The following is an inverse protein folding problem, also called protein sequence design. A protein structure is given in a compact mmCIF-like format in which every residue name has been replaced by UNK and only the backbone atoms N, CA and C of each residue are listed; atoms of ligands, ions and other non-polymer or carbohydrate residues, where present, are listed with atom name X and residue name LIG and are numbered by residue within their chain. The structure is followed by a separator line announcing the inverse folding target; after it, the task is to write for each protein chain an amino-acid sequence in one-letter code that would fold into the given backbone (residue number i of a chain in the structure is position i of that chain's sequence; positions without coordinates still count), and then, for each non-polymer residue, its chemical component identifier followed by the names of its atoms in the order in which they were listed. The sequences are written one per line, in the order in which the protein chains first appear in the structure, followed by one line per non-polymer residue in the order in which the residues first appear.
data_IF_340003207265
#
_entry.id   IF_340003207265
#
_cell.length_a   1.000
_cell.length_b   1.000
_cell.length_c   1.000
_cell.angle_alpha   90.00
_cell.angle_beta   90.00
_cell.angle_gamma   90.00
#
_symmetry.space_group_name_H-M   'P 1'
#
loop_
_entity.id
_entity.type
_entity.pdbx_description
1 polymer ?
#
# COMPACT_ATOMS: atom_id res chain seq x y z
N UNK A 1 -35.59 -0.43 -17.03
CA UNK A 1 -34.26 -0.31 -16.69
C UNK A 1 -33.30 0.54 -17.75
N UNK A 2 -32.89 1.22 -17.59
CA UNK A 2 -32.20 2.19 -18.57
C UNK A 2 -30.91 1.29 -19.45
N UNK A 3 -30.41 2.29 -20.51
CA UNK A 3 -29.28 1.78 -21.21
C UNK A 3 -28.28 2.01 -20.65
N UNK A 4 -28.28 3.41 -19.79
CA UNK A 4 -26.96 4.09 -18.87
C UNK A 4 -26.93 2.58 -17.82
N UNK A 5 -27.70 2.51 -17.17
CA UNK A 5 -27.74 1.62 -15.80
C UNK A 5 -26.99 -0.01 -16.21
N UNK A 6 -27.11 -0.36 -17.34
CA UNK A 6 -26.36 -1.74 -18.34
C UNK A 6 -24.99 -1.11 -18.08
N UNK A 7 -24.98 0.11 -19.08
CA UNK A 7 -23.53 0.41 -19.28
C UNK A 7 -22.76 0.70 -17.70
N UNK A 8 -23.28 1.76 -16.88
CA UNK A 8 -22.85 1.35 -15.60
C UNK A 8 -22.66 0.11 -14.82
N UNK A 9 -23.42 -1.05 -15.19
CA UNK A 9 -23.10 -2.17 -14.31
C UNK A 9 -22.01 -3.02 -14.99
N UNK A 10 -21.98 -2.84 -16.29
CA UNK A 10 -21.06 -3.33 -17.23
C UNK A 10 -19.48 -3.05 -16.54
N UNK A 11 -19.50 -1.92 -16.51
CA UNK A 11 -18.19 -1.01 -16.20
C UNK A 11 -18.02 -1.54 -14.79
N UNK A 12 -18.57 -1.78 -13.76
CA UNK A 12 -18.20 -1.68 -12.15
C UNK A 12 -17.97 -3.01 -12.33
N UNK A 13 -19.12 -4.08 -13.05
CA UNK A 13 -18.38 -5.72 -13.29
C UNK A 13 -16.87 -6.01 -13.39
N UNK A 14 -16.44 -5.38 -14.43
CA UNK A 14 -15.12 -5.24 -15.34
C UNK A 14 -14.35 -4.52 -14.45
N UNK A 15 -14.13 -3.59 -13.25
CA UNK A 15 -13.20 -3.01 -12.43
C UNK A 15 -13.13 -3.97 -11.32
N UNK A 16 -14.62 -4.75 -10.91
CA UNK A 16 -14.82 -5.50 -9.88
C UNK A 16 -13.80 -7.00 -10.17
N UNK A 17 -14.35 -7.40 -11.52
CA UNK A 17 -13.44 -8.90 -12.11
C UNK A 17 -11.66 -8.31 -11.94
N UNK A 18 -11.78 -7.35 -12.65
CA UNK A 18 -9.95 -6.89 -13.10
C UNK A 18 -9.47 -6.52 -11.47
N UNK A 19 -10.13 -6.28 -10.14
CA UNK A 19 -9.30 -5.81 -8.86
C UNK A 19 -9.32 -7.30 -8.49
N UNK A 20 -10.40 -8.24 -8.47
CA UNK A 20 -10.51 -9.49 -8.37
C UNK A 20 -9.17 -10.13 -9.10
N UNK A 21 -9.05 -10.20 -9.81
CA UNK A 21 -7.45 -11.03 -10.63
C UNK A 21 -6.49 -10.40 -10.24
N UNK A 22 -6.28 -9.56 -9.78
CA UNK A 22 -5.34 -8.76 -8.82
C UNK A 22 -4.99 -8.95 -7.71
N UNK A 23 -6.13 -9.00 -6.98
CA UNK A 23 -5.84 -9.19 -5.55
C UNK A 23 -5.02 -11.01 -5.08
N UNK A 24 -5.84 -11.66 -6.72
CA UNK A 24 -5.51 -13.19 -6.39
C UNK A 24 -3.89 -13.47 -6.77
N UNK A 25 -3.58 -12.53 -7.50
CA UNK A 25 -2.03 -12.49 -8.61
C UNK A 25 -1.27 -12.03 -7.24
N UNK A 26 -1.55 -10.54 -6.32
CA UNK A 26 -0.83 -10.51 -5.15
C UNK A 26 -0.58 -11.28 -4.18
N UNK A 27 -1.96 -11.83 -3.65
CA UNK A 27 -1.86 -13.16 -2.44
C UNK A 27 -1.02 -14.15 -2.98
N UNK A 28 -0.40 -14.82 -4.25
CA UNK A 28 0.04 -15.85 -5.09
C UNK A 28 1.47 -15.68 -4.84
N UNK A 29 1.39 -14.06 -5.14
CA UNK A 29 3.29 -13.55 -4.89
C UNK A 29 3.60 -13.27 -3.69
N UNK A 30 2.21 -12.94 -2.96
CA UNK A 30 2.84 -12.82 -1.37
C UNK A 30 3.17 -14.19 -0.54
N UNK A 31 2.30 -15.01 -0.90
CA UNK A 31 2.39 -16.10 -0.53
C UNK A 31 4.20 -16.72 -0.40
N UNK A 32 4.56 -16.34 -1.96
CA UNK A 32 5.67 -16.91 -2.51
C UNK A 32 6.71 -15.99 -1.86
N UNK A 33 6.52 -14.66 -1.54
CA UNK A 33 7.63 -13.73 -1.21
C UNK A 33 7.65 -12.88 -0.69
N UNK A 34 6.36 -13.55 0.42
CA UNK A 34 5.97 -12.68 1.39
C UNK A 34 7.26 -12.58 2.88
N UNK A 35 7.59 -13.78 3.14
CA UNK A 35 8.91 -13.64 4.10
C UNK A 35 9.89 -12.89 3.97
N UNK A 36 10.39 -13.08 2.32
CA UNK A 36 11.90 -12.67 1.82
C UNK A 36 11.19 -11.32 1.95
N UNK A 37 10.48 -10.73 1.54
CA UNK A 37 10.37 -9.28 1.38
C UNK A 37 10.07 -8.65 2.95
N UNK A 38 9.37 -8.95 3.80
CA UNK A 38 9.55 -8.94 5.01
C UNK A 38 11.20 -8.61 5.74
N UNK A 39 11.47 -10.30 5.39
CA UNK A 39 12.70 -10.30 5.94
C UNK A 39 13.87 -8.91 5.14
N UNK A 40 13.95 -8.73 3.84
CA UNK A 40 14.51 -7.40 3.43
C UNK A 40 14.35 -6.22 4.24
N UNK A 41 12.78 -5.69 4.43
CA UNK A 41 12.92 -4.65 5.06
C UNK A 41 12.87 -4.88 6.30
N UNK A 42 12.92 -5.18 7.40
CA UNK A 42 13.49 -5.68 8.11
C UNK A 42 15.16 -5.19 8.44
N UNK A 43 16.22 -5.81 7.61
CA UNK A 43 17.11 -5.63 8.03
C UNK A 43 17.60 -4.04 6.94
N UNK A 44 16.65 -3.73 6.24
CA UNK A 44 17.23 -2.21 5.53
C UNK A 44 16.89 -1.40 6.69
N UNK A 45 15.77 -1.79 7.15
CA UNK A 45 15.11 -0.77 8.76
C UNK A 45 16.15 -0.72 9.62
N UNK A 46 16.69 -2.16 10.18
CA UNK A 46 17.67 -1.91 11.32
C UNK A 46 18.83 -1.43 10.70
N UNK A 47 19.31 -1.47 9.52
CA UNK A 47 20.78 -0.66 9.16
C UNK A 47 20.51 1.01 8.71
N UNK A 48 19.63 1.23 8.61
CA UNK A 48 18.49 2.62 9.06
C UNK A 48 18.80 3.06 10.25
N UNK A 49 18.15 2.31 11.04
CA UNK A 49 17.80 2.73 12.47
C UNK A 49 19.47 3.42 13.25
N UNK A 50 20.40 2.92 12.58
CA UNK A 50 21.37 2.70 13.09
C UNK A 50 22.34 4.49 12.44
N UNK A 51 21.57 5.38 11.84
CA UNK A 51 21.95 6.28 11.28
C UNK A 51 20.68 7.44 12.25
N UNK A 52 20.27 7.03 13.09
CA UNK A 52 19.54 8.00 13.97
C UNK A 52 18.26 8.19 13.67
N UNK A 53 17.57 8.58 14.70
CA UNK A 53 16.22 9.40 14.77
C UNK A 53 15.53 10.51 13.80
N UNK A 54 16.82 11.15 13.32
CA UNK A 54 16.50 12.46 12.65
C UNK A 54 15.77 11.81 11.10
N UNK A 55 16.69 10.90 10.77
CA UNK A 55 16.23 10.52 9.49
C UNK A 55 14.72 9.55 9.20
N UNK A 56 14.25 9.10 10.12
CA UNK A 56 13.32 8.13 10.48
C UNK A 56 12.34 9.37 10.63
N UNK A 57 12.29 9.80 11.65
CA UNK A 57 11.33 11.37 11.81
C UNK A 57 11.06 11.97 11.23
N UNK A 58 12.30 12.70 9.83
CA UNK A 58 11.50 13.53 8.82
C UNK A 58 11.22 13.03 7.35
N UNK A 59 9.84 13.10 7.00
CA UNK A 59 9.01 12.36 6.16
C UNK A 59 9.84 12.34 4.41
N UNK A 60 10.38 13.20 4.35
CA UNK A 60 11.13 12.93 2.82
C UNK A 60 12.84 12.33 3.00
N UNK A 61 13.11 12.50 4.09
CA UNK A 61 14.64 11.26 4.63
C UNK A 61 14.00 9.95 4.83
N UNK A 62 12.72 10.10 5.24
CA UNK A 62 12.26 8.27 5.33
C UNK A 62 11.70 7.92 4.44
N UNK A 63 11.37 8.75 3.17
CA UNK A 63 11.06 8.12 1.84
C UNK A 63 12.07 7.82 1.39
N UNK A 64 13.49 8.93 1.42
CA UNK A 64 14.69 8.43 0.31
C UNK A 64 15.80 7.35 1.06
N UNK A 65 15.64 7.54 2.12
CA UNK A 65 16.17 6.66 2.69
C UNK A 65 15.63 4.89 3.43
N UNK A 66 14.22 5.11 3.26
CA UNK A 66 13.72 3.71 3.48
C UNK A 66 12.83 3.13 2.56
N UNK A 67 11.86 4.40 1.91
CA UNK A 67 10.37 3.56 1.23
C UNK A 67 11.16 3.24 -0.12
N UNK A 68 11.74 4.06 -0.74
CA UNK A 68 12.25 4.01 -2.10
C UNK A 68 13.50 2.67 -2.05
N UNK A 69 14.34 2.78 -1.11
CA UNK A 69 14.92 1.48 -1.59
C UNK A 69 14.70 0.19 -1.39
N UNK A 70 13.57 0.18 -0.21
CA UNK A 70 12.80 -0.81 0.19
C UNK A 70 11.81 -1.39 -0.60
N UNK A 71 10.98 -0.51 -1.66
CA UNK A 71 10.88 -0.51 -2.85
C UNK A 71 11.57 -1.55 -4.06
N UNK A 72 12.75 -1.00 -3.82
CA UNK A 72 13.73 -1.26 -5.32
C UNK A 72 14.15 -2.74 -4.75
N UNK A 73 14.24 -2.86 -3.67
CA UNK A 73 15.05 -4.00 -3.31
C UNK A 73 13.56 -5.55 -3.04
N UNK A 74 12.46 -5.01 -3.13
CA UNK A 74 11.11 -5.71 -3.86
C UNK A 74 11.61 -6.73 -5.15
N UNK A 75 11.37 -8.40 -5.53
CA UNK A 75 11.10 -8.94 -6.49
C UNK A 75 10.16 -8.57 -7.74
N UNK A 76 11.04 -8.48 -8.66
CA UNK A 76 10.44 -7.62 -10.15
C UNK A 76 8.68 -8.22 -10.24
N UNK A 77 8.31 -9.43 -9.59
CA UNK A 77 6.75 -9.44 -9.77
C UNK A 77 6.13 -8.65 -8.74
N UNK A 78 6.38 -8.73 -7.78
CA UNK A 78 6.05 -7.52 -6.96
C UNK A 78 5.57 -5.85 -6.97
N UNK A 79 6.89 -5.33 -8.04
CA UNK A 79 6.95 -4.19 -8.76
C UNK A 79 6.29 -4.10 -9.48
N UNK A 80 5.97 -5.06 -10.88
CA UNK A 80 5.42 -4.86 -11.87
C UNK A 80 3.66 -4.82 -11.22
N UNK A 81 2.80 -4.93 -10.26
CA UNK A 81 1.88 -4.79 -9.88
C UNK A 81 2.24 -3.11 -9.55
N UNK A 82 3.09 -2.31 -9.63
CA UNK A 82 2.81 -0.97 -9.12
C UNK A 82 2.85 -0.44 -8.24
N UNK A 83 3.99 0.37 -7.49
CA UNK A 83 3.82 1.11 -6.26
C UNK A 83 2.28 1.85 -5.55
N UNK A 84 1.89 2.39 -6.51
CA UNK A 84 0.40 3.21 -6.35
C UNK A 84 -0.52 1.92 -5.90
N UNK A 85 -0.81 0.92 -6.41
CA UNK A 85 -1.51 -0.09 -6.29
C UNK A 85 -1.45 -0.76 -5.46
N UNK A 86 -0.49 -0.84 -4.84
CA UNK A 86 0.18 -1.35 -3.12
C UNK A 86 -0.19 -0.52 -2.17
N UNK A 87 -0.19 0.81 -2.61
CA UNK A 87 -0.14 1.75 -1.74
C UNK A 87 1.13 1.72 -1.24
N UNK A 88 2.37 1.87 -1.27
CA UNK A 88 3.64 1.32 -0.83
C UNK A 88 4.20 2.46 0.26
N UNK A 89 4.18 4.11 -0.26
CA UNK A 89 4.16 4.70 0.19
C UNK A 89 3.42 5.19 1.90
N UNK A 90 1.92 5.03 1.56
CA UNK A 90 1.15 4.98 2.54
C UNK A 90 1.44 4.32 3.51
N UNK A 91 1.73 3.23 2.86
CA UNK A 91 1.65 1.73 4.13
C UNK A 91 2.87 2.03 4.74
N UNK A 92 4.23 2.38 4.56
CA UNK A 92 5.49 2.59 4.66
C UNK A 92 4.80 3.85 5.99
N UNK A 93 4.88 4.63 5.18
CA UNK A 93 4.60 5.83 6.70
C UNK A 93 3.56 5.85 7.59
N UNK A 94 2.28 4.83 7.28
CA UNK A 94 1.42 4.38 8.39
C UNK A 94 2.17 3.34 9.73
N UNK A 95 3.26 2.62 8.78
CA UNK A 95 3.81 1.63 9.43
C UNK A 95 4.88 2.46 10.11
N UNK A 96 5.80 3.61 10.25
CA UNK A 96 6.76 3.98 10.91
C UNK A 96 6.72 4.01 12.19
N UNK A 97 5.68 4.57 13.17
CA UNK A 97 5.35 3.99 14.67
C UNK A 97 5.23 2.96 15.01
N UNK A 98 5.16 1.95 14.33
CA UNK A 98 5.07 0.30 14.69
C UNK A 98 6.28 -0.55 14.18
N UNK A 99 7.25 -0.24 13.15
CA UNK A 99 8.16 -0.85 12.74
C UNK A 99 9.46 -0.11 13.63
N UNK A 100 9.71 0.85 14.02
CA UNK A 100 10.53 2.08 14.62
C UNK A 100 10.01 2.05 16.16
N UNK A 101 10.82 1.71 17.06
CA UNK A 101 11.02 2.65 18.61
C UNK A 101 11.95 3.50 18.34
N UNK A 102 11.53 4.88 18.61
CA UNK A 102 12.44 5.73 18.88
C UNK A 102 13.05 6.01 20.45
N UNK A 103 13.74 5.48 21.02
CA UNK A 103 14.43 6.06 22.44
C UNK A 103 15.33 7.22 22.57
N UNK A 104 14.84 8.57 22.73
CA UNK A 104 15.75 9.26 22.20
C UNK A 104 16.57 9.44 21.37
N UNK A 105 17.98 9.11 21.22
CA UNK A 105 18.99 9.68 20.00
C UNK A 105 18.48 7.85 18.99
N UNK A 106 18.40 6.72 19.91
CA UNK A 106 18.54 5.55 19.33
C UNK A 106 17.17 5.35 18.80
N UNK A 107 17.52 4.46 17.78
CA UNK A 107 16.34 3.99 17.01
C UNK A 107 16.66 2.17 16.78
N UNK A 108 15.22 1.58 17.14
CA UNK A 108 15.18 0.16 17.16
C UNK A 108 14.19 -0.27 16.17
N UNK A 109 14.85 -1.38 15.86
CA UNK A 109 13.36 -2.37 15.08
C UNK A 109 12.65 -2.87 16.21
N UNK A 110 11.22 -2.79 16.32
CA UNK A 110 10.66 -3.25 16.84
C UNK A 110 10.74 -4.60 16.41
N UNK A 111 11.18 -5.68 17.81
CA UNK A 111 11.16 -7.33 17.26
C UNK A 111 9.97 -7.93 16.73
N UNK A 112 8.70 -7.54 17.13
CA UNK A 112 7.82 -7.90 15.78
C UNK A 112 7.04 -6.90 14.70
N UNK A 113 9.00 -6.34 14.27
CA UNK A 113 8.42 -5.16 12.92
C UNK A 113 7.93 -6.67 11.83
N UNK A 114 8.16 -7.61 11.35
CA UNK A 114 8.01 -8.89 10.81
C UNK A 114 6.67 -9.12 10.48
N UNK A 115 6.42 -9.38 11.67
CA UNK A 115 5.07 -9.48 11.68
C UNK A 115 3.87 -8.27 11.71
N UNK A 116 4.14 -7.23 12.11
CA UNK A 116 3.58 -5.55 12.03
C UNK A 116 3.38 -5.63 10.50
N UNK A 117 4.77 -5.00 9.60
CA UNK A 117 4.54 -5.43 8.03
C UNK A 117 3.79 -6.16 7.37
N UNK A 118 3.76 -7.98 7.29
CA UNK A 118 3.17 -8.91 7.46
C UNK A 118 1.42 -8.38 7.82
N UNK A 119 0.59 -7.74 8.63
CA UNK A 119 -0.29 -7.80 9.61
C UNK A 119 -1.13 -6.14 7.97
N UNK A 120 0.05 -5.38 8.16
CA UNK A 120 -0.21 -4.39 7.26
C UNK A 120 -0.50 -4.68 5.62
N UNK A 121 0.52 -5.78 5.20
CA UNK A 121 0.40 -6.03 3.99
C UNK A 121 -0.67 -6.88 3.24
N UNK A 122 -0.97 -7.89 4.51
CA UNK A 122 -2.39 -8.59 4.41
C UNK A 122 -3.43 -7.69 4.55
N UNK A 123 -3.48 -6.23 5.36
CA UNK A 123 -4.21 -5.28 5.41
C UNK A 123 -4.80 -4.64 3.47
N UNK A 124 -3.55 -4.87 2.79
CA UNK A 124 -3.87 -4.25 1.55
C UNK A 124 -4.32 -5.07 0.88
N UNK A 125 -4.10 -6.30 0.69
CA UNK A 125 -4.71 -6.98 -0.05
C UNK A 125 -6.58 -6.98 0.41
N UNK A 126 -6.58 -6.88 1.45
CA UNK A 126 -8.16 -6.98 2.19
C UNK A 126 -9.10 -5.50 1.70
N UNK A 127 -8.37 -4.47 1.98
CA UNK A 127 -8.95 -3.12 1.68
C UNK A 127 -9.41 -2.95 0.69
N UNK A 128 -9.25 -3.19 -0.38
CA UNK A 128 -9.12 -3.02 -1.69
C UNK A 128 -11.08 -3.69 -2.34
N UNK A 129 -11.29 -4.56 -1.06
CA UNK A 129 -12.72 -5.12 -0.85
C UNK A 129 -13.90 -4.43 -0.76
N UNK A 130 -13.13 -3.31 0.22
CA UNK A 130 -14.42 -2.58 0.88
C UNK A 130 -14.87 -0.77 0.61
N UNK A 131 -14.01 -0.62 -0.25
CA UNK A 131 -14.32 0.52 -0.85
C UNK A 131 -15.19 1.13 -2.37
N UNK A 132 -16.49 0.58 -2.07
CA UNK A 132 -17.12 1.66 -3.28
C UNK A 132 -16.86 2.83 -3.66
N UNK A 133 -15.91 3.07 -4.46
CA UNK A 133 -16.06 4.64 -4.93
C UNK A 133 -17.10 5.66 -4.99
N UNK A 134 -16.93 6.72 -4.20
CA UNK A 134 -17.42 8.01 -3.97
C UNK A 134 -17.63 8.63 -4.94
N UNK A 135 -18.86 8.77 -5.55
CA UNK A 135 -19.31 10.00 -6.44
C UNK A 135 -18.75 10.14 -7.85
N UNK A 136 -19.27 9.43 -8.86
CA UNK A 136 -19.76 10.38 -10.39
C UNK A 136 -20.38 11.90 -9.82
N UNK A 137 -19.32 12.83 -10.40
CA UNK A 137 -20.28 13.64 -9.84
C UNK A 137 -21.86 14.09 -10.62
N UNK A 138 -22.69 14.12 -10.20
CA UNK A 138 -23.62 14.69 -10.08
C UNK A 138 -23.79 15.77 -11.12
N UNK A 139 -23.96 15.50 -12.72
CA UNK A 139 -24.22 16.75 -13.17
C UNK A 139 -25.57 17.06 -12.83
N UNK A 140 -25.77 18.01 -12.67
CA UNK A 140 -27.27 18.12 -12.11
C UNK A 140 -27.62 19.33 -13.14
N UNK A 141 -28.71 18.40 -14.09
CA UNK A 141 -29.49 18.93 -15.41
C UNK A 141 -30.45 20.21 -14.73
N UNK A 142 -30.11 21.19 -15.08
CA UNK A 142 -30.87 22.79 -14.58
C UNK A 142 -31.78 22.63 -16.40
N UNK A 143 -32.62 22.02 -16.50
CA UNK A 143 -33.38 22.71 -17.40
C UNK A 143 -34.10 23.81 -16.66
N UNK A 144 -34.30 24.71 -17.48
CA UNK A 144 -34.79 25.99 -17.08
C UNK A 144 -35.50 26.71 -18.35
N UNK A 145 -36.86 26.26 -18.75
CA UNK A 145 -37.67 27.15 -19.62
C UNK A 145 -38.40 28.17 -19.71
N UNK A 146 -37.90 29.48 -20.26
CA UNK A 146 -38.87 30.59 -20.54
C UNK A 146 -38.59 31.45 -21.54
#
# INVERSE_FOLDING_TARGET
MGLLDRAKAAAQRAADKSTSLASNTFDGLWTTHGDKVCEMIHSHASQVATQGGAIISNDESYRLKVIDPAWEMLPMPVRLLGRERLKWDALFISARGQIFVIDGESVLVHPDAKQRIDKLLSKVSRSDRTNPTPGVATIESDVRPS
#
